data_IF_635343111860
#
_entry.id   IF_635343111860
#
_cell.length_a   1.000
_cell.length_b   1.000
_cell.length_c   1.000
_cell.angle_alpha   90.00
_cell.angle_beta   90.00
_cell.angle_gamma   90.00
#
_symmetry.space_group_name_H-M   'P 1'
#
loop_
_entity.id
_entity.type
_entity.pdbx_description
1 polymer ?
#
# COMPACT_ATOMS: atom_id res chain seq x y z
N UNK A 1 -31.58 -11.71 7.33
CA UNK A 1 -30.84 -12.15 7.99
C UNK A 1 -29.60 -12.53 7.21
N UNK A 2 -27.92 -12.94 8.30
CA UNK A 2 -26.60 -13.27 7.19
C UNK A 2 -26.41 -14.89 7.55
N UNK A 3 -25.78 -15.33 7.23
CA UNK A 3 -24.92 -16.71 7.34
C UNK A 3 -24.56 -16.88 9.05
N UNK A 4 -24.55 -18.05 9.57
CA UNK A 4 -24.41 -17.81 10.82
C UNK A 4 -23.26 -19.15 10.87
N UNK A 5 -22.53 -19.05 12.25
CA UNK A 5 -21.55 -20.49 12.26
C UNK A 5 -22.16 -21.44 12.89
N UNK A 6 -21.21 -22.71 13.22
CA UNK A 6 -22.57 -23.81 13.77
C UNK A 6 -22.99 -23.70 15.26
N UNK A 7 -22.48 -22.77 15.75
CA UNK A 7 -22.87 -22.21 17.53
C UNK A 7 -23.90 -21.07 17.45
N UNK A 8 -24.67 -20.98 15.71
CA UNK A 8 -25.78 -20.13 15.48
C UNK A 8 -25.15 -18.67 16.22
N UNK A 9 -24.21 -18.06 16.04
CA UNK A 9 -23.55 -16.83 16.15
C UNK A 9 -23.61 -16.29 14.52
N UNK A 10 -23.76 -14.99 14.35
CA UNK A 10 -23.94 -14.28 12.97
C UNK A 10 -22.55 -13.98 12.51
N UNK A 11 -22.22 -14.61 11.51
CA UNK A 11 -20.79 -14.34 10.85
C UNK A 11 -20.59 -12.90 10.10
N UNK A 12 -19.62 -12.00 10.57
CA UNK A 12 -19.18 -11.09 9.35
C UNK A 12 -18.27 -10.86 8.35
N UNK A 13 -18.04 -10.52 7.50
CA UNK A 13 -16.82 -10.51 6.72
C UNK A 13 -15.77 -10.11 7.30
N UNK A 14 -14.66 -10.56 6.90
CA UNK A 14 -13.89 -10.77 7.74
C UNK A 14 -13.03 -9.55 6.29
N UNK A 15 -13.19 -8.72 6.79
CA UNK A 15 -12.41 -7.25 6.28
C UNK A 15 -12.31 -6.19 7.79
N UNK A 16 -11.52 -5.42 7.23
CA UNK A 16 -10.98 -4.34 8.52
C UNK A 16 -11.68 -2.86 7.95
N UNK A 17 -13.05 -3.24 9.22
CA UNK A 17 -13.83 -1.40 9.19
C UNK A 17 -12.62 -0.39 9.69
N UNK A 18 -13.66 0.95 8.84
CA UNK A 18 -12.87 2.09 10.07
C UNK A 18 -13.13 2.24 11.38
N UNK A 19 -12.06 2.37 12.21
CA UNK A 19 -11.99 2.21 13.59
C UNK A 19 -11.76 1.03 14.09
N UNK A 20 -11.45 -0.26 13.50
CA UNK A 20 -10.89 -1.24 13.87
C UNK A 20 -9.47 -1.55 13.28
N UNK A 21 -8.81 -2.11 14.42
CA UNK A 21 -7.37 -2.57 14.20
C UNK A 21 -6.85 -3.13 12.90
N UNK A 22 -5.89 -2.33 11.91
CA UNK A 22 -5.38 -3.55 11.37
C UNK A 22 -4.24 -4.54 11.50
N UNK A 23 -4.66 -5.73 11.34
CA UNK A 23 -3.82 -7.06 12.47
C UNK A 23 -2.62 -6.82 11.74
N UNK A 24 -2.40 -6.92 10.31
CA UNK A 24 -0.62 -7.25 9.66
C UNK A 24 0.19 -5.68 9.68
N UNK A 25 -0.63 -4.88 10.23
CA UNK A 25 0.28 -3.62 10.21
C UNK A 25 1.66 -3.58 10.41
N UNK A 26 2.14 -4.02 11.80
CA UNK A 26 3.08 -4.43 12.22
C UNK A 26 4.12 -5.07 11.42
N UNK A 27 3.75 -6.49 10.81
CA UNK A 27 4.58 -7.38 10.25
C UNK A 27 4.87 -6.38 8.76
N UNK A 28 3.81 -5.61 8.02
CA UNK A 28 3.75 -4.86 7.03
C UNK A 28 5.07 -3.35 7.35
N UNK A 29 5.06 -3.04 8.39
CA UNK A 29 6.14 -1.95 8.70
C UNK A 29 7.77 -3.36 8.69
N UNK A 30 8.10 -3.76 9.51
CA UNK A 30 9.08 -4.72 9.17
C UNK A 30 9.59 -5.49 7.90
N UNK A 31 8.79 -5.38 6.89
CA UNK A 31 8.79 -5.73 5.59
C UNK A 31 9.46 -4.49 4.80
N UNK A 32 8.59 -3.26 4.90
CA UNK A 32 9.37 -2.21 4.52
C UNK A 32 10.47 -1.80 4.95
N UNK A 33 10.68 -1.89 6.35
CA UNK A 33 12.49 -1.74 6.69
C UNK A 33 13.53 -2.21 5.99
N UNK A 34 12.96 -3.21 5.50
CA UNK A 34 14.19 -4.22 4.95
C UNK A 34 13.98 -4.12 3.33
N UNK A 35 13.26 -3.16 2.94
CA UNK A 35 12.74 -3.52 1.16
C UNK A 35 14.01 -2.38 0.65
N UNK A 36 14.37 -3.01 -0.36
CA UNK A 36 15.70 -2.21 -1.80
C UNK A 36 14.68 -1.32 -1.71
N UNK A 37 13.53 -1.77 -2.65
CA UNK A 37 12.75 -0.59 -3.70
C UNK A 37 11.48 -0.57 -2.90
N UNK A 38 10.28 0.38 -3.06
CA UNK A 38 9.05 0.29 -2.55
C UNK A 38 8.13 1.03 -3.87
N UNK A 39 7.34 -0.42 -4.31
CA UNK A 39 6.21 0.97 -5.50
C UNK A 39 5.04 0.61 -4.71
N UNK A 40 3.99 1.86 -4.47
CA UNK A 40 2.79 2.64 -4.14
C UNK A 40 1.92 2.43 -5.85
N UNK A 41 0.82 1.48 -5.81
CA UNK A 41 0.21 1.82 -6.92
C UNK A 41 -1.38 1.79 -6.69
N UNK A 42 -1.89 2.98 -7.56
CA UNK A 42 -3.44 3.30 -7.53
C UNK A 42 -3.78 3.37 -5.93
N UNK A 43 -3.10 4.18 -4.66
CA UNK A 43 -3.97 4.45 -3.79
C UNK A 43 -3.99 6.50 -3.69
N UNK A 44 -4.64 6.85 -3.04
CA UNK A 44 -4.66 8.33 -2.58
C UNK A 44 -3.66 8.80 -1.53
N UNK A 45 -2.96 7.82 -0.70
CA UNK A 45 -2.18 7.86 1.04
C UNK A 45 -3.17 8.56 1.41
N UNK A 46 -4.37 8.46 1.91
CA UNK A 46 -5.02 9.07 2.92
C UNK A 46 -5.85 8.39 3.83
N UNK A 47 -5.62 6.45 4.07
CA UNK A 47 -6.29 5.93 4.59
C UNK A 47 -4.89 5.46 5.60
N UNK A 48 -4.92 5.33 6.50
CA UNK A 48 -4.08 5.12 8.00
C UNK A 48 -4.50 4.17 8.26
N UNK A 49 -3.57 2.88 9.05
CA UNK A 49 -2.38 3.65 8.80
C UNK A 49 -1.57 2.89 7.47
N UNK A 50 -2.14 2.14 6.82
CA UNK A 50 -1.31 2.55 5.57
C UNK A 50 -0.73 3.06 4.48
N UNK A 51 -1.30 4.19 4.91
CA UNK A 51 -0.37 5.73 3.95
C UNK A 51 1.07 5.92 4.63
N UNK A 52 1.14 6.04 6.03
CA UNK A 52 2.44 5.83 6.45
C UNK A 52 3.32 4.72 6.46
N UNK A 53 3.12 3.15 5.70
CA UNK A 53 4.06 2.20 5.38
C UNK A 53 5.55 2.99 4.61
N UNK A 54 5.00 3.92 3.84
CA UNK A 54 5.87 4.98 3.47
C UNK A 54 7.24 5.72 3.92
N UNK A 55 6.89 5.95 5.26
CA UNK A 55 7.83 6.60 6.18
C UNK A 55 8.90 5.22 7.12
N UNK A 56 8.38 4.33 7.06
CA UNK A 56 9.47 2.89 7.81
C UNK A 56 10.66 2.43 6.64
N UNK A 57 10.18 2.88 5.17
CA UNK A 57 11.60 2.60 4.33
C UNK A 57 12.80 3.18 4.47
N UNK A 58 13.98 2.71 4.49
CA UNK A 58 15.63 3.16 4.81
C UNK A 58 15.38 4.79 3.74
N UNK A 59 16.24 5.49 4.15
CA UNK A 59 16.18 6.85 3.16
C UNK A 59 17.04 6.90 2.01
N UNK A 60 17.04 5.90 1.45
CA UNK A 60 17.89 5.80 0.01
C UNK A 60 16.95 5.10 -0.77
N UNK A 61 15.90 4.43 -0.40
CA UNK A 61 15.08 3.59 -1.25
C UNK A 61 14.13 4.33 -1.82
N UNK A 62 14.73 3.80 -3.47
CA UNK A 62 13.99 3.76 -4.47
C UNK A 62 12.26 3.72 -4.50
N UNK A 63 11.31 5.05 -4.54
CA UNK A 63 9.89 4.80 -4.71
C UNK A 63 9.87 4.97 -5.96
N UNK A 64 8.49 4.05 -6.34
CA UNK A 64 8.04 4.49 -7.56
C UNK A 64 6.49 4.46 -7.20
N UNK A 65 5.83 5.64 -7.47
CA UNK A 65 4.54 5.96 -6.93
C UNK A 65 3.76 5.73 -8.22
N UNK A 66 2.95 5.05 -8.90
CA UNK A 66 1.45 4.53 -9.91
C UNK A 66 0.33 4.73 -9.67
N UNK A 67 -0.35 6.32 -10.40
CA UNK A 67 -1.56 6.35 -10.17
C UNK A 67 -1.65 7.22 -11.61
N UNK A 68 -3.09 7.46 -12.32
CA UNK A 68 -3.18 8.08 -13.22
C UNK A 68 -3.11 9.66 -13.08
N UNK A 69 -3.34 9.93 -11.76
CA UNK A 69 -3.95 11.48 -10.57
C UNK A 69 -2.96 11.11 -9.76
N UNK A 70 -1.74 11.60 -9.84
CA UNK A 70 -0.77 11.39 -8.89
C UNK A 70 -1.26 12.16 -7.44
N UNK A 71 -1.33 11.54 -6.33
CA UNK A 71 -1.75 12.34 -4.94
C UNK A 71 -0.49 13.15 -4.34
N UNK A 72 0.60 12.97 -4.79
CA UNK A 72 1.75 13.01 -3.81
C UNK A 72 2.90 13.33 -5.11
N UNK A 73 3.77 14.41 -4.89
CA UNK A 73 4.32 14.89 -5.91
C UNK A 73 6.01 14.39 -6.04
N UNK A 74 7.10 14.31 -7.13
CA UNK A 74 8.18 14.00 -7.56
C UNK A 74 8.98 14.67 -6.39
N UNK A 75 10.31 13.22 -5.91
CA UNK A 75 11.11 13.73 -4.68
C UNK A 75 12.56 13.22 -5.42
N UNK A 76 13.41 13.51 -4.30
CA UNK A 76 14.97 13.01 -4.88
C UNK A 76 14.46 11.45 -4.71
N UNK A 77 13.56 10.77 -3.81
CA UNK A 77 13.74 9.14 -3.61
C UNK A 77 12.47 8.36 -4.30
N UNK A 78 11.67 9.92 -4.73
CA UNK A 78 9.98 8.97 -5.54
C UNK A 78 9.71 9.53 -6.32
N UNK A 79 9.57 9.01 -7.69
CA UNK A 79 9.66 8.88 -8.88
C UNK A 79 7.82 9.00 -9.14
N UNK A 80 7.45 9.47 -9.59
CA UNK A 80 5.66 9.37 -9.88
C UNK A 80 5.50 8.59 -11.45
N UNK A 81 4.85 8.53 -11.71
CA UNK A 81 4.32 7.68 -13.16
C UNK A 81 3.17 7.96 -12.90
N UNK A 82 2.79 8.84 -13.76
CA UNK A 82 1.62 9.79 -13.85
C UNK A 82 0.61 8.37 -15.22
N UNK A 83 0.54 7.45 -14.84
CA UNK A 83 -0.37 6.51 -15.67
C UNK A 83 -0.95 5.08 -15.05
N UNK A 84 -2.02 4.53 -15.43
CA UNK A 84 -2.78 3.44 -14.86
C UNK A 84 -1.77 1.81 -14.25
N UNK A 85 -2.07 1.56 -13.33
CA UNK A 85 -1.31 0.58 -12.79
C UNK A 85 -1.03 -0.45 -13.82
N UNK A 86 -1.81 -1.25 -14.99
CA UNK A 86 -1.45 -1.92 -16.19
C UNK A 86 -0.65 -1.91 -16.68
N UNK A 87 0.06 -0.33 -17.45
CA UNK A 87 0.57 0.02 -18.06
C UNK A 87 2.31 0.80 -17.08
N UNK A 88 1.95 1.28 -15.90
CA UNK A 88 2.87 2.27 -15.07
C UNK A 88 3.72 1.13 -14.32
N UNK A 89 3.13 -0.02 -13.95
CA UNK A 89 3.91 -0.98 -13.13
C UNK A 89 4.84 -1.42 -13.93
N UNK A 90 4.30 -1.60 -15.54
CA UNK A 90 5.69 -2.32 -16.55
C UNK A 90 6.61 -1.69 -16.62
N UNK A 91 6.34 -0.02 -16.55
CA UNK A 91 7.45 0.90 -16.82
C UNK A 91 8.27 0.88 -15.42
N UNK A 92 7.48 1.09 -14.29
CA UNK A 92 8.63 1.01 -12.81
C UNK A 92 8.90 -0.19 -13.35
N UNK A 93 8.99 -1.40 -13.13
CA UNK A 93 9.57 -2.84 -13.75
C UNK A 93 10.49 -2.66 -14.04
N UNK A 94 10.94 -1.53 -15.85
CA UNK A 94 12.15 -1.83 -16.64
C UNK A 94 13.30 -0.23 -15.65
N UNK A 95 12.16 0.07 -15.23
CA UNK A 95 13.59 1.13 -14.28
C UNK A 95 14.42 0.29 -13.02
N UNK A 96 13.83 -0.83 -12.51
CA UNK A 96 14.20 -1.71 -11.37
C UNK A 96 15.78 -1.88 -12.33
N UNK A 97 16.92 -1.64 -11.85
CA UNK A 97 18.29 -2.72 -12.38
C UNK A 97 18.77 -3.62 -11.64
#
# INVERSE_FOLDING_TARGET
>A
LGDTCKLGHQLRPHIVWFGEDVPMIKTAIEICQTADHLMIVGTSMQVYPAAGLLHYIRSKTPVYFIDPKPAISQTVNVKVIAEPATTGVKKAISMLR
#
